data_IF_066047668887
#
_entry.id   IF_066047668887
#
_cell.length_a   1.000
_cell.length_b   1.000
_cell.length_c   1.000
_cell.angle_alpha   90.00
_cell.angle_beta   90.00
_cell.angle_gamma   90.00
#
_symmetry.space_group_name_H-M   'P 1'
#
loop_
_entity.id
_entity.type
_entity.pdbx_description
1 polymer ?
#
# COMPACT_ATOMS: atom_id res chain seq x y z
N UNK A 1 100.76 -22.86 33.87
CA UNK A 1 99.95 -22.35 33.15
C UNK A 1 98.69 -21.66 33.88
N UNK A 2 98.83 -20.40 33.81
CA UNK A 2 97.24 -19.44 33.96
C UNK A 2 95.96 -20.26 34.37
N UNK A 3 95.22 -19.64 35.31
CA UNK A 3 94.90 -18.28 35.68
C UNK A 3 92.96 -18.63 36.75
N UNK A 4 93.50 -18.06 37.23
CA UNK A 4 92.32 -16.99 38.07
C UNK A 4 91.22 -17.84 38.20
N UNK A 5 90.51 -17.43 40.00
CA UNK A 5 89.22 -17.37 40.46
C UNK A 5 88.05 -16.69 39.69
N UNK A 6 86.77 -17.35 40.06
CA UNK A 6 85.94 -16.49 39.58
C UNK A 6 85.04 -16.31 40.86
N UNK A 7 84.59 -14.90 41.13
CA UNK A 7 83.51 -14.71 42.27
C UNK A 7 81.91 -14.44 41.72
N UNK A 8 81.22 -14.78 42.33
CA UNK A 8 79.96 -13.99 42.14
C UNK A 8 79.71 -13.39 41.44
N UNK A 9 78.11 -13.19 40.55
CA UNK A 9 77.45 -12.29 40.00
C UNK A 9 76.34 -12.75 39.74
N UNK A 10 75.33 -13.05 40.60
CA UNK A 10 73.57 -13.00 40.20
C UNK A 10 73.08 -12.42 39.49
N UNK A 11 73.10 -12.07 38.54
CA UNK A 11 72.09 -11.48 37.46
C UNK A 11 70.26 -11.70 37.78
N UNK A 12 69.90 -10.83 39.15
CA UNK A 12 68.47 -10.59 39.26
C UNK A 12 67.85 -9.72 38.03
N UNK A 13 67.08 -10.69 36.85
CA UNK A 13 66.33 -10.09 35.90
C UNK A 13 65.23 -9.77 36.73
N UNK A 14 64.98 -8.07 36.29
CA UNK A 14 63.78 -7.50 36.48
C UNK A 14 63.15 -7.52 35.74
N UNK A 15 61.93 -8.65 35.55
CA UNK A 15 60.97 -9.04 34.53
C UNK A 15 60.27 -7.20 34.13
N UNK A 16 60.10 -6.38 33.54
CA UNK A 16 59.17 -5.08 33.76
C UNK A 16 57.66 -5.64 32.86
N UNK A 17 56.99 -6.32 33.53
CA UNK A 17 55.63 -6.50 32.61
C UNK A 17 55.08 -5.19 32.57
N UNK A 18 54.77 -4.60 31.61
CA UNK A 18 53.96 -4.19 30.72
C UNK A 18 52.98 -4.18 31.11
N UNK A 19 52.04 -3.64 31.64
CA UNK A 19 50.91 -4.08 32.12
C UNK A 19 50.13 -3.17 30.66
N UNK A 20 49.25 -4.03 29.70
CA UNK A 20 48.71 -3.87 28.79
C UNK A 20 47.17 -3.75 29.04
N UNK A 21 47.01 -2.71 29.60
CA UNK A 21 45.46 -2.35 30.09
C UNK A 21 44.56 -1.80 28.79
N UNK A 22 43.94 -2.58 28.61
CA UNK A 22 43.07 -2.85 27.38
C UNK A 22 41.96 -1.97 27.89
N UNK A 23 41.69 -0.77 27.70
CA UNK A 23 40.22 0.48 27.79
C UNK A 23 39.24 -0.08 26.92
N UNK A 24 38.54 -1.16 27.73
CA UNK A 24 37.17 -1.82 27.27
C UNK A 24 36.20 -0.40 26.91
N UNK A 25 36.69 0.31 26.06
CA UNK A 25 35.65 1.62 25.76
C UNK A 25 34.03 0.61 24.97
N UNK A 26 32.79 0.93 26.71
CA UNK A 26 32.01 0.45 25.93
C UNK A 26 31.11 0.89 24.91
N UNK A 27 31.38 0.15 23.47
CA UNK A 27 30.62 0.88 22.29
C UNK A 27 29.09 0.71 22.65
N UNK A 28 28.67 2.20 23.27
CA UNK A 28 27.57 2.34 23.23
C UNK A 28 26.69 2.04 21.74
N UNK A 29 26.38 1.10 21.67
CA UNK A 29 25.52 0.81 20.10
C UNK A 29 24.53 1.72 20.02
N UNK A 30 24.85 2.36 18.85
CA UNK A 30 23.85 3.66 18.38
C UNK A 30 22.70 2.88 17.86
N UNK A 31 21.40 2.95 19.32
CA UNK A 31 20.37 2.47 18.80
C UNK A 31 19.82 3.56 18.07
N UNK A 32 19.36 3.11 17.14
CA UNK A 32 18.56 4.07 16.23
C UNK A 32 16.83 3.92 16.64
N UNK A 33 16.46 5.61 16.88
CA UNK A 33 15.22 6.46 17.51
C UNK A 33 14.13 4.97 16.98
N UNK A 34 12.91 4.73 18.16
CA UNK A 34 11.88 4.19 17.87
C UNK A 34 11.30 4.78 16.70
N UNK A 35 11.23 5.47 16.12
CA UNK A 35 10.69 6.32 14.93
C UNK A 35 11.44 6.73 13.78
N UNK A 36 12.48 5.91 14.04
CA UNK A 36 13.46 5.99 12.78
C UNK A 36 13.49 5.69 11.47
N UNK A 37 12.43 4.79 11.21
CA UNK A 37 11.85 4.10 10.06
C UNK A 37 10.37 5.22 9.70
N UNK A 38 9.58 5.46 10.34
CA UNK A 38 8.70 6.42 9.68
C UNK A 38 9.28 7.95 9.66
N UNK A 39 10.58 8.51 10.19
CA UNK A 39 11.20 9.53 9.01
C UNK A 39 12.18 9.03 8.00
N UNK A 40 12.83 8.05 7.93
CA UNK A 40 13.08 7.62 6.68
C UNK A 40 11.93 7.65 5.25
N UNK A 41 10.52 6.82 6.13
CA UNK A 41 9.28 7.22 4.78
C UNK A 41 9.36 8.80 5.10
N UNK A 42 8.79 9.61 6.08
CA UNK A 42 8.83 10.96 5.57
C UNK A 42 9.58 11.72 4.52
N UNK A 43 10.65 10.72 5.09
CA UNK A 43 11.77 11.47 3.89
C UNK A 43 11.63 11.28 2.42
N UNK A 44 11.53 9.90 2.11
CA UNK A 44 10.89 9.71 0.99
C UNK A 44 9.71 10.17 0.27
N UNK A 45 9.00 10.36 1.30
CA UNK A 45 8.19 11.35 0.84
C UNK A 45 8.10 12.89 0.69
N UNK A 46 9.16 13.42 1.23
CA UNK A 46 9.06 15.07 1.11
C UNK A 46 10.20 15.11 -0.44
N UNK A 47 10.94 14.32 -0.27
CA UNK A 47 12.19 14.53 -1.23
C UNK A 47 12.05 14.03 -2.41
N UNK A 48 10.96 12.99 -2.82
CA UNK A 48 10.91 11.95 -4.41
C UNK A 48 9.23 11.88 -4.79
N UNK A 49 8.76 11.93 -3.57
CA UNK A 49 6.92 11.51 -3.91
C UNK A 49 6.15 12.94 -3.74
N UNK A 50 6.06 13.62 -3.13
CA UNK A 50 5.43 14.72 -2.72
C UNK A 50 5.60 15.86 -3.77
N UNK A 51 6.27 16.13 -4.42
CA UNK A 51 6.68 17.25 -5.31
C UNK A 51 6.37 16.73 -7.04
N UNK A 52 6.77 15.31 -7.08
CA UNK A 52 6.64 14.93 -8.58
C UNK A 52 5.18 14.39 -8.60
N UNK A 53 4.52 14.32 -7.58
CA UNK A 53 2.71 13.94 -7.72
C UNK A 53 1.67 15.25 -7.49
N UNK A 54 2.38 15.91 -6.44
CA UNK A 54 1.24 17.54 -6.02
C UNK A 54 1.76 18.54 -6.39
N UNK A 55 3.35 18.78 -6.63
CA UNK A 55 3.71 19.83 -7.29
C UNK A 55 3.92 20.43 -5.61
N UNK A 56 4.03 22.25 -5.60
CA UNK A 56 4.16 23.01 -4.64
C UNK A 56 2.71 22.98 -4.21
N UNK A 57 1.49 22.35 -4.80
CA UNK A 57 0.21 22.45 -3.82
C UNK A 57 0.17 22.42 -2.19
N UNK A 58 -0.36 22.80 -1.40
CA UNK A 58 -0.79 22.86 -0.11
C UNK A 58 -1.44 21.32 0.16
N UNK A 59 -1.25 20.41 1.02
CA UNK A 59 -1.60 19.41 1.47
C UNK A 59 -2.30 19.72 2.69
N UNK A 60 -3.05 19.88 3.71
CA UNK A 60 -3.66 19.75 5.14
C UNK A 60 -3.65 18.70 5.37
N UNK A 61 -3.00 18.23 6.49
CA UNK A 61 -2.58 16.94 6.88
C UNK A 61 -3.30 17.52 9.06
N UNK A 62 -3.16 16.40 9.39
CA UNK A 62 -3.17 16.45 10.46
C UNK A 62 -4.30 16.52 11.41
N UNK A 63 -4.61 17.26 12.28
CA UNK A 63 -6.02 17.64 13.33
C UNK A 63 -6.96 18.60 12.16
N UNK A 64 -5.90 19.51 11.34
CA UNK A 64 -6.45 20.48 10.45
C UNK A 64 -7.22 19.44 9.17
N UNK A 65 -6.97 18.59 9.02
CA UNK A 65 -7.76 17.82 7.89
C UNK A 65 -8.99 17.41 7.79
N UNK A 66 -9.45 16.92 8.54
CA UNK A 66 -10.69 16.58 9.33
C UNK A 66 -11.92 15.85 8.18
N UNK A 67 -11.19 15.38 6.80
CA UNK A 67 -12.01 14.47 5.70
C UNK A 67 -11.78 13.59 5.23
N UNK A 68 -10.85 12.90 5.96
CA UNK A 68 -10.39 11.34 5.41
C UNK A 68 -9.79 10.71 6.59
N UNK A 69 -10.14 9.53 7.00
CA UNK A 69 -8.63 8.44 7.79
C UNK A 69 -8.70 7.38 7.17
N UNK A 70 -7.33 7.00 7.13
CA UNK A 70 -6.71 5.65 6.47
C UNK A 70 -6.17 5.28 7.63
N UNK A 71 -7.25 3.82 7.73
CA UNK A 71 -7.28 2.69 9.02
C UNK A 71 -6.33 1.45 7.51
N UNK A 72 -5.14 0.96 8.25
CA UNK A 72 -4.26 0.00 8.31
C UNK A 72 -4.05 -1.28 9.28
N UNK A 73 -3.72 -2.05 9.45
CA UNK A 73 -3.11 -2.75 10.39
C UNK A 73 -1.63 -2.28 11.20
N UNK A 74 -0.90 -1.83 12.24
CA UNK A 74 0.07 -1.75 13.03
C UNK A 74 1.43 -2.86 11.92
N UNK A 75 0.88 -4.02 12.12
CA UNK A 75 1.79 -4.72 11.28
C UNK A 75 0.94 -6.02 10.32
N UNK A 76 1.24 -6.33 9.39
CA UNK A 76 0.99 -6.71 8.44
C UNK A 76 1.35 -8.35 8.78
N UNK A 77 0.73 -9.32 8.83
CA UNK A 77 1.28 -10.85 9.13
C UNK A 77 1.72 -11.50 7.64
N UNK A 78 0.97 -10.79 6.33
CA UNK A 78 1.39 -11.08 5.13
C UNK A 78 1.34 -10.01 4.11
N UNK A 79 2.41 -9.22 4.06
CA UNK A 79 3.02 -8.28 3.08
C UNK A 79 2.42 -8.16 1.80
N UNK A 80 1.96 -8.92 1.22
CA UNK A 80 1.62 -9.42 0.02
C UNK A 80 -0.30 -8.95 0.43
N UNK A 81 -0.81 -8.76 0.97
CA UNK A 81 -2.06 -8.77 1.29
C UNK A 81 -2.38 -8.04 2.25
N UNK A 82 -1.33 -6.73 2.62
CA UNK A 82 -2.60 -5.58 3.43
C UNK A 82 -3.35 -5.29 3.31
N UNK A 83 -4.68 -5.68 4.39
CA UNK A 83 -5.81 -4.54 4.63
C UNK A 83 -5.74 -3.46 4.71
N UNK A 84 -6.43 -2.51 3.29
CA UNK A 84 -6.39 -0.81 4.26
C UNK A 84 -7.89 -0.47 3.77
N UNK A 85 -8.33 0.83 4.25
CA UNK A 85 -9.47 1.17 4.41
C UNK A 85 -9.60 2.47 4.56
N UNK A 86 -9.67 3.50 3.47
CA UNK A 86 -10.34 4.76 3.32
C UNK A 86 -11.64 5.29 4.16
N UNK A 87 -11.88 5.83 5.09
CA UNK A 87 -12.72 6.13 5.54
C UNK A 87 -13.57 7.81 5.18
N UNK A 88 -14.10 8.53 4.56
CA UNK A 88 -14.51 9.92 4.56
C UNK A 88 -15.60 10.44 5.91
N UNK A 89 -15.64 12.21 5.75
CA UNK A 89 -16.44 12.20 6.90
C UNK A 89 -17.07 13.43 5.83
N UNK A 90 -17.17 13.34 5.22
CA UNK A 90 -17.82 14.85 4.37
C UNK A 90 -19.19 13.56 3.31
N UNK A 91 -20.31 14.16 2.95
CA UNK A 91 -20.87 13.85 2.45
C UNK A 91 -20.21 14.43 1.05
N UNK A 92 -20.81 13.54 -0.20
CA UNK A 92 -20.48 13.58 -1.18
C UNK A 92 -21.45 14.47 -2.57
N UNK A 93 -21.70 15.76 -1.84
CA UNK A 93 -22.86 16.70 -2.25
C UNK A 93 -22.09 17.28 -4.50
N UNK A 94 -23.15 17.79 -4.74
CA UNK A 94 -22.86 18.75 -5.90
C UNK A 94 -21.69 19.94 -5.60
N UNK A 95 -21.95 20.42 -4.66
CA UNK A 95 -21.24 21.83 -4.43
C UNK A 95 -19.83 21.37 -3.89
N UNK A 96 -19.82 20.26 -2.76
CA UNK A 96 -18.27 19.77 -2.09
C UNK A 96 -18.27 18.25 -2.05
N UNK A 97 -17.12 17.77 -2.98
CA UNK A 97 -17.18 16.12 -2.43
C UNK A 97 -16.11 16.25 -3.30
N UNK A 98 -15.38 14.68 -2.40
CA UNK A 98 -14.35 14.13 -2.90
C UNK A 98 -14.03 13.51 -4.22
N UNK A 99 -13.05 14.68 -5.43
CA UNK A 99 -13.24 13.98 -6.62
C UNK A 99 -12.65 13.21 -6.75
N UNK A 100 -11.34 12.91 -6.19
CA UNK A 100 -10.24 11.95 -6.25
C UNK A 100 -9.50 11.59 -4.96
N UNK A 101 -8.93 10.02 -4.59
CA UNK A 101 -8.39 10.03 -3.78
C UNK A 101 -7.06 9.32 -4.44
N UNK A 102 -5.74 9.33 -3.80
CA UNK A 102 -4.75 9.16 -4.67
C UNK A 102 -4.37 8.27 -3.49
N UNK A 103 -4.03 6.77 -3.43
CA UNK A 103 -3.14 5.76 -2.86
C UNK A 103 -1.83 5.81 -2.69
N UNK A 104 -0.59 5.68 -1.68
CA UNK A 104 0.60 5.42 -2.00
C UNK A 104 1.42 4.73 -1.20
N UNK A 105 2.55 4.59 -1.62
CA UNK A 105 3.01 3.85 -0.51
C UNK A 105 4.78 3.82 -0.50
N UNK A 106 5.39 5.00 0.39
CA UNK A 106 6.26 5.75 0.24
C UNK A 106 7.22 4.68 -0.30
N UNK A 107 7.97 3.60 0.19
CA UNK A 107 8.80 2.58 -0.11
C UNK A 107 8.66 1.77 -1.02
N UNK A 108 7.66 1.32 -1.56
CA UNK A 108 7.32 0.71 -2.55
C UNK A 108 7.83 0.69 -4.01
N UNK A 109 8.64 0.10 -4.71
CA UNK A 109 9.11 0.39 -5.66
C UNK A 109 8.27 1.00 -6.90
N UNK A 110 7.55 0.72 -7.01
CA UNK A 110 6.02 1.60 -7.19
C UNK A 110 5.35 1.96 -6.39
N UNK A 111 5.53 3.17 -6.20
CA UNK A 111 5.02 3.87 -4.51
C UNK A 111 3.53 4.17 -5.08
N UNK A 112 2.95 4.85 -5.99
CA UNK A 112 1.50 4.99 -6.69
C UNK A 112 0.74 3.28 -5.92
N UNK A 113 -0.22 3.40 -5.62
CA UNK A 113 -1.28 2.15 -5.45
C UNK A 113 -2.31 2.32 -6.83
N UNK A 114 -3.00 3.42 -6.32
CA UNK A 114 -4.03 3.57 -7.65
C UNK A 114 -4.64 5.50 -7.29
N UNK A 115 -5.36 5.62 -8.36
CA UNK A 115 -5.71 6.58 -8.31
C UNK A 115 -7.89 6.50 -8.59
N UNK A 116 -8.39 7.09 -7.81
CA UNK A 116 -9.83 6.44 -7.56
C UNK A 116 -10.86 7.72 -7.47
N UNK A 117 -11.48 8.38 -8.70
CA UNK A 117 -11.99 9.50 -8.96
C UNK A 117 -13.76 8.99 -8.61
N UNK A 118 -14.47 9.97 -7.85
CA UNK A 118 -15.49 9.58 -7.42
C UNK A 118 -16.08 11.10 -8.29
N UNK A 119 -17.59 10.98 -7.63
CA UNK A 119 -18.84 11.18 -8.19
C UNK A 119 -19.45 11.71 -7.10
N UNK A 120 -20.79 12.60 -6.54
CA UNK A 120 -21.57 12.70 -6.07
C UNK A 120 -23.07 11.64 -5.99
N UNK A 121 -22.55 10.86 -6.92
CA UNK A 121 -23.54 10.08 -7.08
C UNK A 121 -23.06 8.21 -6.40
N UNK A 122 -21.06 8.75 -5.93
CA UNK A 122 -20.52 7.77 -5.20
C UNK A 122 -21.48 7.67 -3.72
N UNK A 123 -22.21 8.90 -3.40
CA UNK A 123 -22.43 9.40 -2.22
C UNK A 123 -21.65 9.73 -0.76
N UNK A 124 -20.77 8.34 -0.96
CA UNK A 124 -19.98 8.25 0.35
C UNK A 124 -18.27 7.94 -0.43
N UNK A 125 -17.63 8.47 -0.61
CA UNK A 125 -15.93 8.00 -1.10
C UNK A 125 -15.32 7.10 -0.15
N UNK A 126 -15.72 6.14 0.48
CA UNK A 126 -15.27 5.30 0.93
C UNK A 126 -14.86 4.36 0.31
N UNK A 127 -12.92 3.56 0.93
CA UNK A 127 -12.53 2.80 -0.04
C UNK A 127 -11.98 1.68 0.69
N UNK A 128 -12.46 0.65 0.52
CA UNK A 128 -11.53 -0.56 1.29
C UNK A 128 -10.41 -1.63 0.45
N UNK A 129 -9.54 -1.98 -0.01
CA UNK A 129 -8.84 -2.74 -0.16
C UNK A 129 -7.66 -3.78 -0.16
N UNK A 130 -6.77 -4.36 -0.87
CA UNK A 130 -5.68 -4.75 -0.39
C UNK A 130 -4.30 -4.82 -1.53
N UNK A 131 -3.54 -4.17 -0.52
CA UNK A 131 -1.86 -3.81 -1.68
C UNK A 131 -1.10 -4.83 -0.97
N UNK A 132 -0.14 -4.54 -1.62
CA UNK A 132 1.11 -4.90 -1.42
C UNK A 132 2.28 -3.85 -0.84
N UNK A 133 2.66 -4.13 0.70
CA UNK A 133 4.03 -3.15 1.33
C UNK A 133 5.70 -4.21 1.23
N UNK A 134 6.31 -3.68 0.40
CA UNK A 134 7.39 -4.26 0.17
C UNK A 134 8.31 -3.78 1.40
N UNK A 135 8.01 -2.63 1.97
CA UNK A 135 9.22 -2.17 3.03
C UNK A 135 8.22 -1.40 3.63
N UNK A 136 8.92 -1.15 5.34
CA UNK A 136 8.59 -0.38 6.34
C UNK A 136 7.88 1.03 5.80
N UNK A 137 7.06 1.17 5.91
CA UNK A 137 6.85 2.96 4.92
C UNK A 137 5.08 3.02 5.92
N UNK A 138 4.99 4.28 5.52
CA UNK A 138 3.42 5.15 5.50
C UNK A 138 2.94 4.95 4.23
N UNK A 139 1.41 4.47 4.71
CA UNK A 139 0.54 4.61 3.64
C UNK A 139 -0.09 5.74 3.94
N UNK A 140 -0.28 6.59 2.64
CA UNK A 140 -0.88 7.87 2.77
C UNK A 140 -2.10 7.51 1.67
N UNK A 141 -3.00 8.59 1.87
CA UNK A 141 -4.70 8.76 1.31
C UNK A 141 -4.44 10.28 1.25
N UNK A 142 -4.27 10.59 -0.32
CA UNK A 142 -4.58 11.84 -0.50
C UNK A 142 -5.60 12.28 -1.26
N UNK A 143 -6.73 12.75 -0.74
CA UNK A 143 -7.93 13.18 -1.42
C UNK A 143 -7.89 15.08 -1.54
N UNK A 144 -8.53 15.19 -3.03
CA UNK A 144 -8.71 16.01 -3.55
C UNK A 144 -9.90 16.18 -4.11
N UNK A 145 -10.55 17.48 -3.57
CA UNK A 145 -12.22 18.05 -3.41
C UNK A 145 -12.63 18.82 -4.83
N UNK A 146 -13.40 18.90 -5.18
CA UNK A 146 -13.92 19.50 -6.39
C UNK A 146 -13.64 20.66 -6.26
N UNK A 147 -13.15 21.23 -5.55
CA UNK A 147 -12.92 22.91 -4.79
C UNK A 147 -10.87 22.74 -5.19
N UNK A 148 -10.21 21.72 -5.62
CA UNK A 148 -8.97 21.64 -5.42
C UNK A 148 -7.90 21.14 -4.68
N UNK A 149 -8.98 21.83 -3.29
CA UNK A 149 -8.20 21.31 -2.06
C UNK A 149 -7.60 20.04 -1.54
N UNK A 150 -6.16 20.10 -1.32
CA UNK A 150 -5.33 18.06 -1.07
C UNK A 150 -5.86 18.30 0.62
N UNK A 151 -6.00 17.32 0.76
CA UNK A 151 -5.92 16.86 2.39
C UNK A 151 -5.32 15.05 2.69
N UNK A 152 -4.92 14.91 3.50
CA UNK A 152 -3.53 13.78 3.55
C UNK A 152 -3.86 12.88 4.60
N UNK A 153 -4.40 11.70 4.44
CA UNK A 153 -3.93 11.42 6.02
C UNK A 153 -2.46 10.00 5.85
N UNK A 154 -2.18 9.13 6.71
CA UNK A 154 -1.28 8.90 6.63
C UNK A 154 -1.26 7.30 7.76
N UNK A 155 -0.46 6.26 7.80
CA UNK A 155 -0.81 5.51 8.58
C UNK A 155 0.55 4.29 8.40
N UNK A 156 1.14 4.50 9.29
CA UNK A 156 2.61 3.25 9.26
C UNK A 156 2.21 1.56 9.17
N UNK A 157 2.62 1.01 8.29
CA UNK A 157 2.68 -0.09 8.20
C UNK A 157 3.74 -1.16 8.39
N UNK A 158 3.90 -1.99 9.32
CA UNK A 158 4.82 -2.55 9.17
C UNK A 158 4.69 -4.16 8.13
N UNK A 159 5.48 -4.28 7.42
CA UNK A 159 5.43 -5.05 6.42
C UNK A 159 6.63 -4.97 5.50
N UNK A 160 7.09 -6.43 4.95
CA UNK A 160 8.22 -6.17 4.07
C UNK A 160 7.94 -7.77 2.91
N UNK A 161 8.69 -6.96 1.93
CA UNK A 161 8.55 -7.95 0.84
C UNK A 161 7.72 -8.77 -0.27
N UNK A 162 6.77 -8.06 0.08
CA UNK A 162 5.70 -8.20 -1.12
C UNK A 162 5.95 -8.04 -2.62
N UNK A 163 6.69 -7.42 -3.16
CA UNK A 163 6.94 -7.16 -4.49
C UNK A 163 7.75 -8.18 -5.31
N UNK A 164 8.79 -8.66 -4.27
CA UNK A 164 9.21 -9.71 -4.54
C UNK A 164 9.14 -10.79 -4.07
N UNK A 165 8.03 -11.59 -3.48
CA UNK A 165 7.66 -12.62 -2.55
C UNK A 165 7.35 -13.57 -3.96
N UNK A 166 7.39 -15.03 -3.91
CA UNK A 166 7.11 -15.87 -4.89
C UNK A 166 5.82 -15.82 -4.99
N UNK A 167 5.58 -16.21 -6.04
CA UNK A 167 3.73 -16.40 -6.32
C UNK A 167 3.11 -17.01 -5.44
N UNK A 168 1.97 -17.27 -4.94
CA UNK A 168 1.10 -18.43 -4.53
C UNK A 168 0.66 -19.12 -5.55
N UNK A 169 0.39 -20.68 -4.75
CA UNK A 169 -0.24 -21.99 -5.40
C UNK A 169 -1.50 -21.02 -6.25
N UNK A 170 -2.52 -20.31 -5.60
CA UNK A 170 -3.49 -19.62 -6.45
C UNK A 170 -3.59 -19.10 -7.47
N UNK A 171 -2.30 -18.49 -7.85
CA UNK A 171 -1.71 -17.76 -8.57
C UNK A 171 -2.15 -18.46 -10.35
N UNK A 172 -2.44 -19.58 -10.41
CA UNK A 172 -2.81 -20.32 -11.78
C UNK A 172 -4.01 -20.38 -11.95
N UNK A 173 -4.81 -20.38 -11.00
CA UNK A 173 -6.65 -20.62 -10.58
C UNK A 173 -6.62 -19.23 -11.17
N UNK A 174 -5.88 -17.90 -10.79
CA UNK A 174 -6.58 -16.87 -10.75
C UNK A 174 -6.16 -16.29 -12.59
N UNK A 175 -5.02 -17.18 -12.97
CA UNK A 175 -4.92 -16.92 -14.70
C UNK A 175 -5.85 -17.39 -15.53
N UNK A 176 -6.09 -18.95 -15.12
CA UNK A 176 -7.57 -19.58 -15.88
C UNK A 176 -8.82 -18.91 -15.50
N UNK A 177 -8.96 -17.84 -14.76
CA UNK A 177 -10.15 -17.43 -13.99
C UNK A 177 -10.03 -16.09 -14.53
N UNK A 178 -9.08 -15.83 -15.36
CA UNK A 178 -8.75 -13.88 -15.90
C UNK A 178 -9.65 -13.03 -16.31
N UNK A 179 -9.99 -12.20 -15.48
CA UNK A 179 -11.37 -11.00 -15.31
C UNK A 179 -12.77 -11.71 -14.93
N UNK A 180 -12.64 -12.77 -14.55
CA UNK A 180 -14.13 -13.04 -13.90
C UNK A 180 -13.73 -12.33 -12.59
N UNK A 181 -15.11 -11.49 -12.36
CA UNK A 181 -15.65 -10.83 -11.25
C UNK A 181 -17.07 -11.41 -10.45
N UNK A 182 -16.76 -10.92 -9.56
CA UNK A 182 -18.10 -11.35 -8.23
C UNK A 182 -18.04 -10.25 -7.38
N UNK A 183 -19.63 -9.70 -7.89
CA UNK A 183 -20.31 -8.82 -7.19
C UNK A 183 -21.18 -9.32 -6.09
N UNK A 184 -21.04 -8.22 -5.16
CA UNK A 184 -22.02 -8.57 -4.38
C UNK A 184 -22.14 -6.73 -3.32
N UNK A 185 -23.69 -6.65 -2.90
CA UNK A 185 -24.23 -6.17 -2.08
C UNK A 185 -24.00 -6.46 -0.45
N UNK A 186 -23.41 -5.60 -0.18
CA UNK A 186 -23.30 -6.05 1.33
C UNK A 186 -24.49 -5.04 2.26
N UNK A 187 -25.23 -6.20 3.33
CA UNK A 187 -26.57 -5.30 3.71
C UNK A 187 -27.58 -5.39 2.58
N UNK A 188 -28.99 -4.79 3.09
CA UNK A 188 -30.08 -4.52 2.00
C UNK A 188 -29.69 -3.32 1.92
N UNK A 189 -30.51 -3.07 0.50
CA UNK A 189 -30.41 -2.10 -0.38
C UNK A 189 -31.47 -0.86 -0.10
N UNK A 190 -30.49 0.12 0.10
CA UNK A 190 -31.67 1.04 0.70
C UNK A 190 -31.85 2.17 -0.44
N UNK A 191 -33.14 2.27 -1.21
CA UNK A 191 -33.01 3.41 -2.40
C UNK A 191 -32.37 4.77 -1.68
N UNK A 192 -32.24 5.86 -2.17
CA UNK A 192 -31.26 7.25 -1.63
C UNK A 192 -30.65 7.63 -0.46
N UNK A 193 -29.52 5.69 -0.33
CA UNK A 193 -28.72 6.16 0.79
C UNK A 193 -27.58 5.31 0.17
N UNK A 194 -26.42 5.81 0.60
CA UNK A 194 -24.64 4.80 0.14
C UNK A 194 -25.15 3.55 0.65
N UNK A 195 -25.23 2.47 -0.40
CA UNK A 195 -24.90 1.24 -0.38
C UNK A 195 -23.41 0.61 -0.60
N UNK A 196 -23.23 -0.50 -0.09
CA UNK A 196 -21.90 -0.85 0.02
C UNK A 196 -21.68 -1.92 -0.56
N UNK A 197 -21.14 -2.16 -1.96
CA UNK A 197 -20.47 -2.88 -2.76
C UNK A 197 -19.20 -3.45 -2.61
N UNK A 198 -19.22 -4.61 -3.20
CA UNK A 198 -17.98 -5.51 -3.12
C UNK A 198 -18.08 -6.21 -4.17
N UNK A 199 -16.63 -5.39 -5.00
CA UNK A 199 -16.19 -6.26 -5.99
C UNK A 199 -14.80 -7.29 -5.89
N UNK A 200 -15.15 -8.50 -6.69
CA UNK A 200 -13.60 -8.76 -6.73
C UNK A 200 -13.19 -8.92 -8.02
N UNK A 201 -12.10 -9.38 -8.46
CA UNK A 201 -11.58 -9.40 -9.64
C UNK A 201 -10.48 -10.78 -9.57
N UNK A 202 -10.76 -11.73 -10.57
CA UNK A 202 -9.67 -12.48 -10.57
C UNK A 202 -8.79 -12.41 -11.13
N UNK A 203 -7.45 -12.25 -10.99
CA UNK A 203 -6.30 -11.79 -11.89
C UNK A 203 -5.06 -11.84 -10.91
N UNK A 204 -4.00 -12.33 -11.60
CA UNK A 204 -2.91 -12.84 -11.18
C UNK A 204 -1.39 -11.60 -10.47
N UNK A 205 -2.14 -10.00 -11.06
CA UNK A 205 -1.62 -9.35 -10.52
C UNK A 205 -0.15 -9.89 -10.02
N UNK A 206 0.60 -9.53 -11.33
CA UNK A 206 2.24 -10.56 -11.26
C UNK A 206 2.86 -8.83 -11.27
N UNK A 207 4.02 -8.57 -10.18
CA UNK A 207 4.88 -7.47 -10.24
C UNK A 207 5.70 -7.33 -11.52
N UNK A 208 5.95 -8.46 -11.89
CA UNK A 208 7.50 -8.58 -12.47
C UNK A 208 9.21 -8.03 -12.10
N UNK A 209 8.82 -8.60 -10.64
CA UNK A 209 10.20 -8.40 -9.36
C UNK A 209 10.17 -9.95 -8.77
N UNK A 210 9.73 -10.94 -9.46
CA UNK A 210 10.07 -11.95 -8.55
C UNK A 210 10.08 -13.07 -9.79
N UNK A 211 10.53 -14.56 -10.48
CA UNK A 211 10.24 -15.37 -10.83
C UNK A 211 9.15 -16.31 -10.75
N UNK A 212 8.50 -16.63 -11.76
CA UNK A 212 7.08 -17.41 -11.23
C UNK A 212 7.43 -18.47 -11.35
N UNK A 213 8.74 -19.49 -11.03
CA UNK A 213 8.78 -20.31 -11.17
C UNK A 213 10.03 -20.70 -10.27
N UNK A 214 10.13 -21.19 -9.38
CA UNK A 214 11.31 -21.92 -8.58
C UNK A 214 12.50 -22.43 -8.86
N UNK A 215 13.58 -21.94 -8.67
CA UNK A 215 14.88 -21.96 -9.64
C UNK A 215 15.01 -20.95 -11.18
N UNK A 216 14.04 -20.40 -11.06
CA UNK A 216 14.22 -20.00 -12.53
C UNK A 216 15.11 -17.66 -11.85
N UNK A 217 15.81 -17.48 -13.19
CA UNK A 217 16.25 -16.18 -12.79
C UNK A 217 15.18 -15.55 -13.81
N UNK A 218 14.52 -15.77 -15.08
CA UNK A 218 13.35 -14.96 -15.73
C UNK A 218 12.38 -14.27 -15.02
N UNK A 219 12.45 -13.09 -15.42
CA UNK A 219 11.33 -12.31 -14.42
C UNK A 219 10.00 -11.80 -15.74
N UNK A 220 8.81 -12.06 -15.80
CA UNK A 220 8.12 -11.81 -16.22
C UNK A 220 7.84 -10.43 -16.48
N UNK A 221 7.21 -9.89 -17.48
CA UNK A 221 6.98 -8.52 -17.37
C UNK A 221 5.89 -7.95 -16.34
N UNK A 222 5.29 -7.01 -15.93
CA UNK A 222 4.49 -6.90 -14.70
C UNK A 222 2.90 -6.77 -15.65
N UNK A 223 1.94 -7.68 -14.69
CA UNK A 223 0.95 -8.06 -15.50
C UNK A 223 -0.41 -7.55 -14.31
N UNK A 224 -0.82 -6.62 -14.55
CA UNK A 224 -1.76 -6.09 -13.10
C UNK A 224 -3.16 -5.70 -14.41
N UNK A 225 -4.38 -5.55 -13.26
CA UNK A 225 -5.80 -4.93 -13.30
C UNK A 225 -4.79 -3.21 -13.77
N UNK A 226 -5.11 -2.66 -14.43
CA UNK A 226 -4.61 -1.21 -14.65
C UNK A 226 -5.81 0.01 -14.55
N UNK A 227 -6.50 -0.82 -15.39
CA UNK A 227 -8.04 0.11 -14.83
C UNK A 227 -9.47 -0.34 -14.51
N UNK A 228 -10.20 0.14 -13.84
CA UNK A 228 -11.49 -0.12 -13.53
C UNK A 228 -12.82 1.15 -13.45
N UNK A 229 -14.01 1.31 -14.03
CA UNK A 229 -14.91 1.58 -14.44
C UNK A 229 -16.07 1.08 -13.83
N UNK A 230 -17.02 1.66 -12.63
CA UNK A 230 -18.48 1.41 -12.28
C UNK A 230 -19.17 1.83 -12.76
N UNK A 231 -20.00 1.75 -13.65
CA UNK A 231 -21.13 2.36 -13.82
C UNK A 231 -22.87 1.82 -13.00
N UNK A 232 -23.04 2.75 -12.53
CA UNK A 232 -24.65 2.03 -12.45
C UNK A 232 -26.07 2.78 -12.86
N UNK A 233 -26.73 2.26 -13.76
CA UNK A 233 -27.65 2.87 -14.70
C UNK A 233 -27.31 3.76 -15.82
N UNK A 234 -25.73 3.28 -16.68
CA UNK A 234 -24.98 4.15 -17.27
C UNK A 234 -24.23 5.47 -16.62
N UNK A 235 -24.85 6.13 -15.34
CA UNK A 235 -23.96 6.82 -14.49
C UNK A 235 -22.54 6.17 -14.05
N UNK A 236 -21.51 7.04 -14.40
CA UNK A 236 -20.20 6.68 -13.65
C UNK A 236 -20.33 6.96 -11.83
N UNK A 237 -20.08 5.42 -10.86
CA UNK A 237 -19.73 5.83 -9.59
C UNK A 237 -18.65 6.04 -9.19
N UNK A 238 -17.68 5.28 -10.14
CA UNK A 238 -16.18 5.18 -9.55
C UNK A 238 -15.74 4.98 -10.97
N UNK A 239 -14.01 5.61 -10.77
CA UNK A 239 -13.12 5.61 -11.60
C UNK A 239 -11.81 5.15 -10.84
N UNK A 240 -11.63 3.45 -11.56
CA UNK A 240 -9.71 3.76 -10.84
C UNK A 240 -8.79 2.95 -11.43
N UNK A 241 -7.23 3.97 -11.32
CA UNK A 241 -6.40 3.47 -11.80
C UNK A 241 -5.26 3.40 -11.61
N UNK A 242 -4.59 2.10 -11.51
CA UNK A 242 -4.23 0.81 -10.19
C UNK A 242 -2.64 0.53 -10.85
N UNK A 243 -2.02 0.22 -10.33
CA UNK A 243 -0.68 -0.90 -9.55
C UNK A 243 -0.52 -1.81 -9.85
N UNK A 244 0.66 -2.49 -9.86
CA UNK A 244 0.93 -3.85 -9.32
C UNK A 244 0.99 -3.75 -8.19
N UNK A 245 0.93 -2.94 -7.19
CA UNK A 245 0.70 -2.78 -5.50
C UNK A 245 -0.49 -3.06 -4.90
N UNK A 246 -1.61 -2.84 -6.11
CA UNK A 246 -2.65 -3.49 -5.52
C UNK A 246 -2.30 -5.37 -5.66
N UNK A 247 -3.25 -6.43 -4.27
CA UNK A 247 -2.91 -7.51 -4.38
C UNK A 247 -3.10 -7.93 -5.80
N UNK A 248 -2.70 -9.53 -5.45
CA UNK A 248 -3.48 -10.65 -6.12
C UNK A 248 -5.02 -10.35 -6.30
N UNK A 249 -5.72 -10.99 -6.76
CA UNK A 249 -7.28 -11.33 -7.15
C UNK A 249 -7.59 -9.59 -6.10
N UNK A 250 -7.54 -8.54 -7.22
CA UNK A 250 -8.24 -7.17 -6.79
C UNK A 250 -9.23 -7.79 -5.85
N UNK A 251 -9.46 -6.81 -4.92
CA UNK A 251 -10.99 -6.50 -3.98
C UNK A 251 -11.15 -5.64 -3.79
N UNK A 252 -12.61 -5.22 -4.06
CA UNK A 252 -12.60 -3.76 -3.24
C UNK A 252 -13.78 -3.23 -2.79
N UNK A 253 -14.29 -2.81 -1.97
CA UNK A 253 -15.49 -2.51 -1.66
C UNK A 253 -15.75 -0.79 -1.71
N UNK A 254 -16.29 -0.06 -2.05
CA UNK A 254 -17.09 0.81 -2.37
C UNK A 254 -18.41 1.32 -2.25
N UNK A 255 -18.61 2.69 -2.11
CA UNK A 255 -20.02 2.82 -2.07
C UNK A 255 -20.69 3.40 -3.02
N UNK A 256 -22.42 3.67 -3.21
CA UNK A 256 -23.13 3.62 -4.52
C UNK A 256 -24.18 4.21 -3.87
N UNK A 257 -25.08 5.41 -4.87
CA UNK A 257 -26.74 5.59 -3.80
C UNK A 257 -27.21 5.25 -5.53
N UNK A 258 -27.86 4.05 -5.22
CA UNK A 258 -28.93 3.47 -6.22
C UNK A 258 -30.36 4.51 -5.79
N UNK A 259 -31.00 4.82 -6.91
CA UNK A 259 -31.97 6.00 -6.84
C UNK A 259 -33.39 4.76 -6.79
N UNK A 260 -33.55 4.24 -7.82
CA UNK A 260 -34.24 2.91 -8.12
C UNK A 260 -33.19 1.67 -8.61
N UNK A 261 -34.18 0.37 -8.88
CA UNK A 261 -33.87 -1.04 -9.74
C UNK A 261 -32.72 -0.57 -10.53
N UNK A 262 -31.54 -1.39 -10.86
CA UNK A 262 -30.63 -0.89 -11.84
C UNK A 262 -30.07 -1.93 -11.71
N UNK A 263 -28.74 -1.85 -13.07
CA UNK A 263 -27.52 -2.63 -13.20
C UNK A 263 -26.60 -2.00 -13.11
N UNK A 264 -25.49 -2.03 -11.97
CA UNK A 264 -24.27 -2.12 -11.84
C UNK A 264 -23.44 -3.02 -13.11
N UNK A 265 -22.79 -1.77 -13.72
CA UNK A 265 -21.90 -1.77 -15.20
C UNK A 265 -20.40 -1.95 -14.30
N UNK A 266 -19.55 -3.27 -14.15
CA UNK A 266 -17.81 -3.30 -14.09
C UNK A 266 -16.83 -3.54 -15.00
N UNK A 267 -16.49 -2.47 -15.57
CA UNK A 267 -15.48 -2.78 -16.89
C UNK A 267 -14.13 -2.87 -16.27
N UNK A 268 -12.74 -3.49 -16.65
CA UNK A 268 -11.83 -2.61 -16.39
C UNK A 268 -10.70 -4.01 -17.26
N UNK A 269 -9.39 -3.26 -17.40
CA UNK A 269 -8.32 -3.50 -18.26
C UNK A 269 -7.00 -3.81 -17.50
N UNK A 270 -6.45 -4.79 -17.84
CA UNK A 270 -5.14 -4.86 -17.63
C UNK A 270 -3.93 -4.50 -18.54
N UNK A 271 -2.82 -4.56 -17.93
CA UNK A 271 -1.99 -4.34 -18.51
C UNK A 271 -1.64 -4.80 -19.84
N UNK A 272 -2.14 -6.35 -20.24
CA UNK A 272 -1.91 -6.51 -21.15
C UNK A 272 -3.18 -6.72 -22.29
N UNK A 273 -3.65 -5.72 -22.15
CA UNK A 273 -4.73 -5.08 -22.87
C UNK A 273 -6.02 -5.91 -23.18
N UNK A 274 -6.00 -7.26 -21.72
CA UNK A 274 -7.48 -7.58 -21.58
C UNK A 274 -8.53 -6.72 -21.47
N UNK A 275 -9.44 -6.47 -21.89
CA UNK A 275 -10.88 -6.30 -21.02
C UNK A 275 -11.75 -7.16 -20.68
N UNK A 276 -12.48 -6.67 -19.76
CA UNK A 276 -13.37 -7.56 -18.75
C UNK A 276 -14.18 -6.59 -18.49
N UNK A 277 -15.69 -7.55 -18.18
CA UNK A 277 -16.88 -6.63 -17.82
C UNK A 277 -17.93 -7.75 -17.59
N UNK A 278 -18.55 -7.24 -16.43
CA UNK A 278 -19.16 -7.90 -15.45
C UNK A 278 -20.67 -6.86 -14.89
N UNK A 279 -21.99 -7.69 -14.79
CA UNK A 279 -22.94 -7.26 -14.56
C UNK A 279 -23.47 -7.36 -13.35
N UNK A 280 -24.41 -6.79 -12.18
CA UNK A 280 -24.91 -6.89 -10.99
C UNK A 280 -26.31 -6.25 -10.82
N UNK A 281 -27.28 -7.48 -10.76
CA UNK A 281 -28.58 -6.40 -10.37
C UNK A 281 -28.56 -6.03 -9.12
N UNK A 282 -29.23 -4.79 -9.20
CA UNK A 282 -29.74 -3.96 -7.53
C UNK A 282 -30.93 -3.73 -7.56
N UNK A 283 -31.40 -4.62 -6.54
CA UNK A 283 -32.75 -4.53 -6.39
C UNK A 283 -32.98 -4.34 -4.92
N UNK A 284 -33.85 -3.99 -4.45
CA UNK A 284 -34.18 -3.43 -3.09
C UNK A 284 -34.57 -4.89 -2.63
N UNK A 285 -33.42 -5.69 -1.19
CA UNK A 285 -34.26 -6.96 -0.51
C UNK A 285 -35.34 -6.35 0.17
N UNK A 286 -36.48 -6.74 0.01
CA UNK A 286 -37.57 -6.56 0.67
C UNK A 286 -37.22 -8.12 1.91
N UNK A 287 -36.46 -8.05 2.92
CA UNK A 287 -37.16 -9.14 3.92
C UNK A 287 -38.60 -9.06 4.32
#
# INVERSE_FOLDING_TARGET
MLTKGRKLISLLSTTLLAGLVFQFSPAVADVAPPDYRQKLSDKVWEEKLRKSNFQDRKIIEGNEQDILELKTPYTAEDATVVPISVHTKIPQTNERYIKKITIMVDKNPVPLVGNFEFSPKTGKADLAMRIRVDDFSYVRAIAELNTGELYMAKSFVRAKGACSAPPPASMEDSKKLLGQMKMKTIGDVEFGKPNLMQLKIRHPNITGMAPLRIGSRVMPPPHFVKEIEVDYNGETVLKAELTFSVSMDPAFRFYFVPEKEGVMTVKGSDTKNNVFSSTHEVHQNTS
#
